data_IF_129769770029
#
_entry.id   IF_129769770029
#
_cell.length_a   1.000
_cell.length_b   1.000
_cell.length_c   1.000
_cell.angle_alpha   90.00
_cell.angle_beta   90.00
_cell.angle_gamma   90.00
#
_symmetry.space_group_name_H-M   'P 1'
#
loop_
_entity.id
_entity.type
_entity.pdbx_description
1 polymer ?
#
# COMPACT_ATOMS: atom_id res chain seq x y z
N UNK A 1 -9.62 -0.58 -4.43
CA UNK A 1 -9.88 -1.21 -3.23
C UNK A 1 -11.14 -1.64 -3.54
N UNK A 2 -11.86 -2.38 -2.74
CA UNK A 2 -13.30 -2.58 -2.68
C UNK A 2 -14.09 -2.40 -1.76
N UNK A 3 -15.28 -1.76 -2.14
CA UNK A 3 -16.21 -1.15 -1.04
C UNK A 3 -17.03 -2.09 -0.31
N UNK A 4 -16.87 -2.11 1.01
CA UNK A 4 -17.14 -3.11 2.25
C UNK A 4 -18.49 -2.33 2.78
N UNK A 5 -18.97 -1.26 2.17
CA UNK A 5 -20.64 -0.24 2.83
C UNK A 5 -19.95 0.92 3.20
N UNK A 6 -20.64 1.44 4.49
CA UNK A 6 -20.40 2.86 5.01
C UNK A 6 -20.33 2.49 6.13
N UNK A 7 -19.63 3.89 6.71
CA UNK A 7 -19.91 3.84 8.33
C UNK A 7 -20.41 5.15 8.45
N UNK A 8 -21.70 5.45 9.34
CA UNK A 8 -22.32 6.51 9.37
C UNK A 8 -21.18 7.12 10.63
N UNK A 9 -21.20 8.10 11.09
CA UNK A 9 -20.69 9.30 11.91
C UNK A 9 -22.24 10.54 12.15
N UNK A 10 -22.06 10.07 13.62
CA UNK A 10 -23.51 11.28 13.84
C UNK A 10 -22.81 12.08 14.67
N UNK A 11 -22.88 13.75 14.75
CA UNK A 11 -22.48 14.65 15.45
C UNK A 11 -23.59 16.08 15.48
N UNK A 12 -22.81 16.53 16.22
CA UNK A 12 -24.38 17.76 16.78
C UNK A 12 -25.30 17.18 17.23
N UNK A 13 -26.76 17.95 17.38
CA UNK A 13 -28.06 17.67 17.44
C UNK A 13 -28.51 16.93 15.66
N UNK A 14 -29.29 16.01 15.38
CA UNK A 14 -29.57 15.22 14.53
C UNK A 14 -28.50 15.40 12.96
N UNK A 15 -27.71 15.29 13.38
CA UNK A 15 -26.52 15.49 12.03
C UNK A 15 -25.40 14.21 11.70
N UNK A 16 -25.76 13.98 10.33
CA UNK A 16 -25.37 12.24 10.29
C UNK A 16 -24.28 12.95 9.17
N UNK A 17 -23.13 12.09 8.83
CA UNK A 17 -22.98 11.90 7.63
C UNK A 17 -22.12 10.55 7.55
N UNK A 18 -22.46 9.78 6.11
CA UNK A 18 -22.29 7.79 5.56
C UNK A 18 -20.98 8.63 4.77
N UNK A 19 -19.84 7.92 4.88
CA UNK A 19 -18.40 7.62 4.50
C UNK A 19 -18.31 6.10 4.02
N UNK A 20 -18.06 6.35 2.85
CA UNK A 20 -17.67 4.70 2.15
C UNK A 20 -16.90 4.11 3.00
N UNK A 21 -16.44 2.86 3.13
CA UNK A 21 -15.68 2.04 3.80
C UNK A 21 -14.72 0.81 2.57
N UNK A 22 -13.91 1.04 2.53
CA UNK A 22 -13.14 0.03 1.91
C UNK A 22 -11.87 -0.53 2.18
N UNK A 23 -12.09 -1.95 1.46
CA UNK A 23 -11.01 -3.11 1.73
C UNK A 23 -10.16 -3.17 0.79
N UNK A 24 -8.89 -3.81 1.08
CA UNK A 24 -7.65 -4.00 0.03
C UNK A 24 -7.78 -5.32 0.32
N UNK A 25 -7.03 -6.14 -0.30
CA UNK A 25 -6.89 -7.62 -0.41
C UNK A 25 -5.95 -8.10 0.88
N UNK A 26 -5.09 -7.35 1.29
CA UNK A 26 -4.81 -7.59 2.83
C UNK A 26 -4.94 -6.30 3.43
N UNK A 27 -4.60 -5.77 4.83
CA UNK A 27 -5.08 -5.15 5.81
C UNK A 27 -5.85 -4.99 6.06
N UNK A 28 -6.41 -3.71 6.82
CA UNK A 28 -7.34 -3.64 7.72
C UNK A 28 -8.14 -2.81 6.68
N UNK A 29 -10.10 -2.63 6.97
CA UNK A 29 -10.37 -1.76 6.16
C UNK A 29 -10.39 -0.42 6.41
N UNK A 30 -10.51 0.75 5.75
CA UNK A 30 -10.69 2.20 5.82
C UNK A 30 -12.13 2.80 5.87
N UNK A 31 -11.71 3.91 6.70
CA UNK A 31 -13.18 4.91 5.87
C UNK A 31 -12.67 5.47 5.50
N UNK A 32 -13.56 6.04 4.76
CA UNK A 32 -12.52 7.62 3.29
C UNK A 32 -13.69 8.77 4.10
N UNK A 33 -12.65 9.13 4.89
CA UNK A 33 -13.19 10.69 5.26
C UNK A 33 -12.78 11.69 4.14
N UNK A 34 -12.32 11.59 3.04
CA UNK A 34 -12.20 12.70 1.87
C UNK A 34 -13.59 13.88 2.09
N UNK A 35 -14.38 13.62 2.14
CA UNK A 35 -15.35 14.54 2.01
C UNK A 35 -16.16 15.06 3.95
N UNK A 36 -14.90 14.32 5.09
CA UNK A 36 -15.73 14.55 6.65
C UNK A 36 -15.67 16.48 6.45
N UNK A 37 -14.69 16.85 5.58
CA UNK A 37 -14.41 18.78 6.32
C UNK A 37 -15.31 19.55 5.76
N UNK A 38 -15.14 19.35 4.43
CA UNK A 38 -16.30 19.39 3.33
C UNK A 38 -17.81 19.47 3.91
N UNK A 39 -18.48 18.59 4.43
CA UNK A 39 -19.52 18.42 4.70
C UNK A 39 -19.89 18.87 6.18
N UNK A 40 -19.00 18.92 6.85
CA UNK A 40 -19.00 18.98 8.42
C UNK A 40 -18.05 19.97 9.12
N UNK A 41 -17.14 20.51 8.20
CA UNK A 41 -16.33 21.71 8.70
C UNK A 41 -15.10 20.70 10.07
N UNK A 42 -14.97 20.20 9.97
CA UNK A 42 -14.65 19.24 11.43
C UNK A 42 -12.89 18.68 10.80
N UNK A 43 -12.32 18.35 11.28
CA UNK A 43 -10.74 17.73 10.61
C UNK A 43 -11.05 16.45 11.84
N UNK A 44 -10.03 15.63 11.28
CA UNK A 44 -9.98 14.26 12.23
C UNK A 44 -8.45 14.82 13.02
N UNK A 45 -8.63 14.18 14.03
CA UNK A 45 -7.11 14.46 14.76
C UNK A 45 -6.18 12.89 15.38
N UNK A 46 -5.14 12.95 14.63
CA UNK A 46 -4.52 11.81 14.69
C UNK A 46 -3.08 11.71 14.52
N UNK A 47 -2.23 12.57 15.42
CA UNK A 47 -0.78 12.44 15.73
C UNK A 47 -0.01 11.04 15.45
N UNK A 48 0.65 11.52 14.48
CA UNK A 48 1.15 10.12 14.07
C UNK A 48 0.77 8.68 13.35
N UNK A 49 -0.23 9.09 12.63
CA UNK A 49 -1.24 8.27 11.98
C UNK A 49 -1.75 6.90 12.54
N UNK A 50 -1.89 7.02 14.06
CA UNK A 50 -2.04 5.78 14.56
C UNK A 50 -3.66 4.41 13.72
N UNK A 51 -4.31 5.82 13.21
CA UNK A 51 -5.64 4.54 12.90
C UNK A 51 -5.83 5.94 11.38
N UNK A 52 -4.88 5.86 10.57
CA UNK A 52 -5.18 6.92 9.79
C UNK A 52 -3.99 6.06 8.18
N UNK A 53 -5.23 5.85 7.75
CA UNK A 53 -4.50 4.97 6.21
C UNK A 53 -3.98 6.10 5.33
N UNK A 54 -3.20 6.84 5.10
CA UNK A 54 -2.44 8.17 4.48
C UNK A 54 -2.33 7.35 2.79
N UNK A 55 -2.79 6.53 2.42
CA UNK A 55 -2.77 5.85 1.09
C UNK A 55 -2.96 4.48 0.47
N UNK A 56 -3.37 4.06 -0.56
CA UNK A 56 -3.03 2.82 -1.01
C UNK A 56 -2.16 2.36 -1.78
N UNK A 57 -1.67 1.26 -1.98
CA UNK A 57 -0.13 0.28 -2.43
C UNK A 57 -0.52 -0.68 -2.92
N UNK A 58 0.08 -1.10 -4.00
CA UNK A 58 0.21 -2.01 -4.44
C UNK A 58 1.71 -3.15 -4.53
N UNK A 59 2.60 -1.76 -4.04
CA UNK A 59 4.25 -2.50 -4.02
C UNK A 59 4.56 -3.26 -2.49
N UNK A 60 4.11 -2.58 -1.62
CA UNK A 60 4.22 -3.14 -0.06
C UNK A 60 3.77 -3.21 0.92
N UNK A 61 3.41 -4.35 1.53
CA UNK A 61 2.74 -4.96 2.55
C UNK A 61 3.20 -4.79 4.17
N UNK A 62 3.04 -4.13 4.99
CA UNK A 62 3.77 -3.83 6.81
C UNK A 62 2.80 -3.99 7.98
N UNK A 63 3.31 -5.18 8.12
CA UNK A 63 2.42 -5.33 9.66
C UNK A 63 3.50 -5.15 10.69
N UNK A 64 3.87 -4.54 11.42
CA UNK A 64 4.81 -4.00 12.56
C UNK A 64 4.45 -5.13 13.73
N UNK A 65 3.22 -5.15 13.84
CA UNK A 65 2.70 -5.79 15.19
C UNK A 65 2.60 -7.14 14.99
N UNK A 66 2.59 -8.09 13.83
CA UNK A 66 2.92 -9.47 13.04
C UNK A 66 4.25 -9.40 12.64
N UNK A 67 4.87 -8.63 12.46
CA UNK A 67 6.25 -9.12 11.98
C UNK A 67 6.06 -9.44 10.35
N UNK A 68 5.02 -8.77 9.85
CA UNK A 68 5.31 -9.33 8.08
C UNK A 68 5.55 -8.30 7.23
N UNK A 69 6.47 -8.34 6.22
CA UNK A 69 6.90 -7.40 5.25
C UNK A 69 6.61 -8.26 4.17
N UNK A 70 6.12 -7.63 3.26
CA UNK A 70 5.68 -8.04 1.99
C UNK A 70 6.16 -7.24 0.96
N UNK A 71 6.86 -7.91 -0.21
CA UNK A 71 6.85 -6.78 -1.93
C UNK A 71 6.22 -7.62 -2.92
N UNK A 72 5.28 -6.77 -3.71
CA UNK A 72 3.91 -7.13 -4.15
C UNK A 72 3.80 -8.40 -4.32
N UNK A 73 3.94 -8.82 -3.00
CA UNK A 73 2.54 -10.26 -2.15
C UNK A 73 4.17 -11.26 -1.92
N UNK A 74 5.28 -11.05 -2.22
CA UNK A 74 5.89 -11.63 -1.71
C UNK A 74 6.68 -11.49 -0.53
N UNK A 75 6.67 -12.85 0.58
CA UNK A 75 7.07 -12.38 1.74
C UNK A 75 8.59 -12.23 1.72
N UNK A 76 8.99 -11.20 2.41
CA UNK A 76 10.71 -10.96 2.47
C UNK A 76 11.01 -11.88 2.94
N UNK A 77 10.84 -12.75 3.88
CA UNK A 77 11.36 -14.45 3.97
C UNK A 77 12.02 -15.38 2.73
N UNK A 78 11.47 -14.96 1.70
CA UNK A 78 11.87 -15.94 0.43
C UNK A 78 12.49 -15.09 -0.81
N UNK A 79 12.18 -13.38 -0.83
CA UNK A 79 13.20 -12.87 -1.27
C UNK A 79 14.54 -12.93 -0.64
N UNK A 80 14.47 -12.54 0.42
CA UNK A 80 16.20 -12.29 0.74
C UNK A 80 16.61 -14.24 0.38
N UNK A 81 15.81 -14.92 0.80
CA UNK A 81 16.71 -16.34 0.89
C UNK A 81 16.66 -16.45 -1.07
N UNK A 82 16.29 -16.19 -1.72
CA UNK A 82 16.25 -16.63 -3.35
C UNK A 82 16.45 -15.96 -4.18
N UNK A 83 16.41 -14.16 -3.84
CA UNK A 83 16.73 -13.30 -4.74
C UNK A 83 17.99 -12.39 -4.68
N UNK A 84 18.54 -12.36 -5.84
CA UNK A 84 19.76 -10.95 -5.79
C UNK A 84 19.04 -9.77 -5.91
N UNK A 85 19.46 -8.55 -5.84
CA UNK A 85 19.13 -7.17 -5.11
C UNK A 85 18.27 -6.85 -6.79
N UNK A 86 18.85 -6.91 -8.16
CA UNK A 86 18.69 -6.79 -9.47
C UNK A 86 16.83 -7.16 -9.51
N UNK A 87 16.85 -8.50 -8.94
CA UNK A 87 15.47 -9.84 -9.00
C UNK A 87 14.58 -8.94 -8.07
N UNK A 88 14.95 -8.17 -7.27
CA UNK A 88 14.06 -7.55 -6.23
C UNK A 88 13.56 -6.08 -6.90
N UNK A 89 14.28 -5.48 -7.36
CA UNK A 89 14.37 -4.21 -8.29
C UNK A 89 13.25 -4.28 -9.32
N UNK A 90 13.40 -5.67 -10.07
CA UNK A 90 12.70 -6.15 -11.21
C UNK A 90 11.13 -6.04 -10.67
N UNK A 91 10.58 -7.05 -9.63
CA UNK A 91 9.67 -7.22 -9.18
C UNK A 91 9.24 -5.72 -8.31
N UNK A 92 9.67 -5.31 -8.01
CA UNK A 92 8.74 -4.01 -7.35
C UNK A 92 8.62 -2.70 -8.29
N UNK A 93 8.91 -3.22 -9.68
CA UNK A 93 8.86 -2.52 -11.17
C UNK A 93 7.74 -3.08 -12.04
N UNK A 94 7.56 -4.02 -11.63
CA UNK A 94 6.64 -4.64 -12.90
C UNK A 94 5.77 -5.79 -12.44
N UNK A 95 5.57 -6.53 -10.74
CA UNK A 95 5.18 -6.63 -9.90
C UNK A 95 5.09 -8.04 -9.94
N UNK A 96 5.80 -8.90 -10.59
CA UNK A 96 6.45 -10.15 -10.68
C UNK A 96 7.46 -10.63 -10.81
N UNK A 97 8.13 -11.66 -10.50
CA UNK A 97 9.68 -12.31 -10.21
C UNK A 97 10.02 -12.02 -11.96
N UNK A 98 10.66 -11.88 -12.41
CA UNK A 98 11.40 -11.89 -13.71
C UNK A 98 11.60 -13.82 -13.61
N UNK A 99 11.11 -13.88 -15.04
CA UNK A 99 11.76 -15.64 -16.03
C UNK A 99 13.33 -15.03 -15.89
N UNK A 100 13.72 -16.35 -16.32
CA UNK A 100 15.98 -16.24 -16.84
C UNK A 100 16.04 -15.17 -17.53
N UNK A 101 14.88 -15.27 -18.77
CA UNK A 101 15.09 -14.31 -19.88
C UNK A 101 15.40 -13.28 -19.60
N UNK A 102 14.12 -12.56 -18.62
CA UNK A 102 13.38 -11.01 -18.26
C UNK A 102 15.20 -10.86 -17.39
N UNK A 103 15.31 -11.20 -16.56
CA UNK A 103 16.33 -11.28 -15.51
C UNK A 103 17.73 -10.83 -16.45
N UNK A 104 17.81 -11.92 -17.37
CA UNK A 104 19.08 -11.65 -17.78
C UNK A 104 19.09 -10.31 -18.66
N UNK A 105 18.10 -9.82 -19.40
CA UNK A 105 18.33 -8.57 -20.10
C UNK A 105 18.00 -7.19 -19.40
N UNK A 106 17.18 -7.50 -17.60
CA UNK A 106 17.06 -6.54 -16.64
C UNK A 106 18.56 -6.23 -16.13
N UNK A 107 19.41 -7.17 -15.93
CA UNK A 107 20.70 -7.31 -15.63
C UNK A 107 21.56 -6.73 -16.79
N UNK A 108 21.44 -7.04 -17.73
CA UNK A 108 22.47 -6.21 -18.96
C UNK A 108 21.80 -5.29 -18.76
N UNK A 109 21.24 -4.66 -19.27
CA UNK A 109 20.14 -3.11 -19.15
C UNK A 109 20.53 -2.59 -17.78
N UNK A 110 20.79 -2.74 -16.82
CA UNK A 110 21.16 -2.18 -15.96
C UNK A 110 22.25 -1.54 -15.60
N UNK A 111 23.12 -3.00 -15.69
CA UNK A 111 24.65 -3.05 -15.53
C UNK A 111 25.12 -2.03 -16.55
N UNK A 112 24.33 -1.50 -17.70
CA UNK A 112 24.92 -0.65 -18.44
C UNK A 112 24.58 0.59 -18.61
N UNK A 113 23.79 0.53 -18.01
CA UNK A 113 22.92 2.25 -17.41
C UNK A 113 23.78 2.71 -16.33
N UNK A 114 24.48 2.54 -15.52
CA UNK A 114 24.80 2.92 -14.63
C UNK A 114 25.19 4.58 -14.34
N UNK A 115 25.68 4.98 -15.47
CA UNK A 115 26.08 6.53 -15.85
C UNK A 115 25.20 6.96 -15.29
N UNK A 116 24.75 8.51 -14.71
CA UNK A 116 24.05 9.31 -15.44
C UNK A 116 24.53 10.79 -16.34
N UNK A 117 23.76 10.89 -17.42
CA UNK A 117 23.87 12.00 -17.94
C UNK A 117 23.79 13.43 -17.26
#
# INVERSE_FOLDING_TARGET
>A
MENKGKAVLSYGEGKSLEMPVYGGSIGPDVIDIRALYGKTGMFTYDPGFLSTASCSSKITYIDGDAGVLMYRGYPIEQLATHCDFLEVCYLLLNGELPTPEQKKTFDWTVTRHTMVH
#
